data_IF_502400117058
#
_entry.id   IF_502400117058
#
_cell.length_a   1.000
_cell.length_b   1.000
_cell.length_c   1.000
_cell.angle_alpha   90.00
_cell.angle_beta   90.00
_cell.angle_gamma   90.00
#
_symmetry.space_group_name_H-M   'P 1'
#
loop_
_entity.id
_entity.type
_entity.pdbx_description
1 polymer ?
#
# COMPACT_ATOMS: atom_id res chain seq x y z
N UNK A 1 -4.52 -9.70 19.96
CA UNK A 1 -5.56 -8.35 19.39
C UNK A 1 -4.60 -7.34 18.59
N UNK A 2 -3.39 -7.11 18.98
CA UNK A 2 -2.31 -6.26 17.85
C UNK A 2 -1.86 -6.87 16.85
N UNK A 3 -1.83 -8.24 16.73
CA UNK A 3 -1.47 -9.18 15.17
C UNK A 3 -2.64 -9.10 14.38
N UNK A 4 -4.27 -9.23 15.26
CA UNK A 4 -5.26 -9.38 14.25
C UNK A 4 -5.70 -8.16 13.50
N UNK A 5 -5.06 -7.43 13.93
CA UNK A 5 -5.22 -5.61 13.62
C UNK A 5 -3.78 -5.36 12.39
N UNK A 6 -2.68 -5.54 12.38
CA UNK A 6 -1.81 -5.71 11.79
C UNK A 6 -1.47 -6.82 10.41
N UNK A 7 -2.15 -7.73 10.90
CA UNK A 7 -2.69 -9.34 9.31
C UNK A 7 -3.83 -8.57 8.75
N UNK A 8 -4.87 -7.91 9.47
CA UNK A 8 -6.08 -7.40 8.72
C UNK A 8 -5.53 -6.15 8.15
N UNK A 9 -5.00 -5.25 8.37
CA UNK A 9 -4.30 -3.86 7.28
C UNK A 9 -3.31 -4.23 6.36
N UNK A 10 -2.42 -5.72 6.25
CA UNK A 10 -1.86 -5.91 5.74
C UNK A 10 -2.44 -7.21 4.38
N UNK A 11 -3.60 -7.55 4.94
CA UNK A 11 -4.40 -7.96 4.13
C UNK A 11 -5.64 -7.35 3.03
N UNK A 12 -5.63 -5.98 3.97
CA UNK A 12 -6.78 -4.58 3.31
C UNK A 12 -5.69 -4.10 2.09
N UNK A 13 -4.03 -3.63 2.39
CA UNK A 13 -3.59 -3.23 1.65
C UNK A 13 -3.19 -4.56 0.11
N UNK A 14 -2.95 -5.49 0.71
CA UNK A 14 -2.79 -6.64 -0.73
C UNK A 14 -4.40 -6.60 -1.73
N UNK A 15 -5.21 -7.06 -1.13
CA UNK A 15 -6.61 -6.53 -1.50
C UNK A 15 -6.29 -4.79 -2.68
N UNK A 16 -5.85 -4.02 -2.04
CA UNK A 16 -6.06 -3.13 -2.54
C UNK A 16 -5.01 -2.74 -3.88
N UNK A 17 -4.11 -3.40 -4.18
CA UNK A 17 -2.90 -3.28 -4.74
C UNK A 17 -2.91 -4.41 -5.47
N UNK A 18 -3.76 -5.75 -5.43
CA UNK A 18 -4.48 -6.59 -5.95
C UNK A 18 -5.59 -6.20 -6.91
N UNK A 19 -6.62 -5.07 -6.23
CA UNK A 19 -8.12 -4.61 -6.85
C UNK A 19 -7.26 -3.43 -7.93
N UNK A 20 -6.69 -2.87 -7.70
CA UNK A 20 -6.80 -1.36 -8.46
C UNK A 20 -5.71 -2.35 -9.46
N UNK A 21 -4.85 -3.43 -9.51
CA UNK A 21 -3.83 -3.86 -10.74
C UNK A 21 -4.59 -4.54 -11.46
N UNK A 22 -5.79 -4.87 -10.82
CA UNK A 22 -7.23 -5.96 -12.08
C UNK A 22 -7.50 -4.57 -12.59
N UNK A 23 -8.29 -3.44 -11.88
CA UNK A 23 -9.07 -2.65 -12.67
C UNK A 23 -8.15 -2.18 -13.72
N UNK A 24 -6.63 -1.42 -13.17
CA UNK A 24 -5.82 -1.31 -14.44
C UNK A 24 -5.97 -1.67 -16.04
N UNK A 25 -5.71 -3.78 -15.27
CA UNK A 25 -5.81 -4.09 -16.67
C UNK A 25 -6.73 -4.72 -17.48
N UNK A 26 -8.54 -4.95 -16.97
CA UNK A 26 -9.31 -4.55 -17.29
C UNK A 26 -10.13 -3.31 -17.34
N UNK A 27 -9.23 -2.07 -17.74
CA UNK A 27 -9.80 -0.88 -18.10
C UNK A 27 -10.04 -0.67 -19.63
N UNK A 28 -11.29 0.23 -19.66
CA UNK A 28 -11.75 -0.20 -21.27
C UNK A 28 -10.88 1.31 -21.74
N UNK A 29 -10.78 2.23 -21.06
CA UNK A 29 -10.25 3.03 -21.65
C UNK A 29 -9.12 3.78 -20.84
N UNK A 30 -8.06 4.82 -21.42
CA UNK A 30 -6.98 5.23 -20.68
C UNK A 30 -6.88 6.16 -19.61
N UNK A 31 -8.22 6.53 -19.38
CA UNK A 31 -8.67 7.41 -18.27
C UNK A 31 -8.81 6.51 -16.98
N UNK A 32 -9.56 5.74 -17.19
CA UNK A 32 -9.64 4.55 -16.31
C UNK A 32 -8.46 3.61 -15.74
N UNK A 33 -7.46 3.49 -16.47
CA UNK A 33 -6.51 2.85 -16.39
C UNK A 33 -5.06 3.58 -15.75
N UNK A 34 -5.15 4.94 -15.99
CA UNK A 34 -4.52 6.23 -15.59
C UNK A 34 -4.92 6.52 -13.57
N UNK A 35 -5.93 6.34 -13.45
CA UNK A 35 -6.91 6.74 -12.49
C UNK A 35 -6.48 5.16 -11.17
N UNK A 36 -6.42 4.42 -12.11
CA UNK A 36 -6.19 2.92 -11.15
C UNK A 36 -4.57 2.37 -10.75
N UNK A 37 -3.75 3.15 -11.43
CA UNK A 37 -2.70 3.20 -11.58
C UNK A 37 -1.74 4.65 -10.37
N UNK A 38 -2.63 5.75 -10.63
CA UNK A 38 -2.52 6.78 -10.13
C UNK A 38 -2.74 6.16 -8.43
N UNK A 39 -4.07 5.33 -7.93
CA UNK A 39 -4.34 4.52 -6.79
C UNK A 39 -3.13 3.61 -6.57
N UNK A 40 -2.78 2.63 -7.17
CA UNK A 40 -1.58 1.92 -7.32
C UNK A 40 -0.31 2.24 -6.66
N UNK A 41 -0.67 3.54 -7.29
CA UNK A 41 1.37 4.58 -6.72
C UNK A 41 1.56 5.24 -5.14
N UNK A 42 -0.19 5.69 -5.14
CA UNK A 42 -0.78 6.20 -3.89
C UNK A 42 -0.61 5.05 -2.49
N UNK A 43 -1.10 3.89 -3.12
CA UNK A 43 -1.04 2.61 -1.97
C UNK A 43 0.62 2.24 -1.57
N UNK A 44 1.38 2.32 -2.69
CA UNK A 44 2.77 1.68 -2.70
C UNK A 44 3.12 2.85 -1.77
N UNK A 45 3.35 4.79 -2.17
CA UNK A 45 3.61 5.61 -1.61
C UNK A 45 3.55 5.53 -0.04
N UNK A 46 2.00 5.25 0.19
CA UNK A 46 1.48 5.08 2.08
C UNK A 46 2.21 3.98 2.20
N UNK A 47 2.57 2.66 1.82
CA UNK A 47 3.54 1.73 2.78
C UNK A 47 4.87 2.15 2.47
N UNK A 48 5.69 2.57 1.29
CA UNK A 48 6.56 3.14 1.61
C UNK A 48 7.18 4.35 2.86
N UNK A 49 6.46 5.20 2.93
CA UNK A 49 6.35 6.03 3.98
C UNK A 49 6.23 5.36 5.59
N UNK A 50 5.20 4.55 5.34
CA UNK A 50 5.01 3.86 6.52
C UNK A 50 6.50 2.86 7.30
N UNK A 51 7.10 2.39 6.14
CA UNK A 51 8.57 1.51 6.29
C UNK A 51 9.41 2.43 6.67
N UNK A 52 9.76 3.92 5.97
CA UNK A 52 10.44 4.84 6.47
C UNK A 52 10.48 5.65 7.75
N UNK A 53 9.16 5.71 8.14
CA UNK A 53 8.97 6.27 9.70
C UNK A 53 9.45 4.95 10.69
N UNK A 54 8.87 3.75 10.35
CA UNK A 54 9.00 2.94 10.96
C UNK A 54 10.40 2.82 11.58
N UNK A 55 11.51 2.34 10.25
CA UNK A 55 12.42 2.51 10.17
C UNK A 55 13.04 3.80 11.35
N UNK A 56 13.17 4.58 10.70
CA UNK A 56 13.58 6.10 11.54
C UNK A 56 13.19 5.59 13.03
N UNK A 57 11.65 5.43 13.94
CA UNK A 57 11.30 5.32 14.98
C UNK A 57 12.29 4.15 15.96
N UNK A 58 12.76 3.18 14.94
CA UNK A 58 13.00 1.93 15.30
C UNK A 58 15.14 2.60 15.05
N UNK A 59 15.56 3.23 14.16
CA UNK A 59 16.82 4.02 14.60
C UNK A 59 16.93 4.69 15.78
N UNK A 60 15.87 5.84 16.08
CA UNK A 60 15.48 6.80 17.62
C UNK A 60 15.56 5.94 18.61
N UNK A 61 15.19 5.02 18.70
CA UNK A 61 14.67 3.34 19.74
C UNK A 61 16.02 3.02 19.73
N UNK A 62 16.99 3.09 19.34
CA UNK A 62 18.46 2.22 18.89
C UNK A 62 18.80 0.78 18.90
N UNK A 63 17.43 0.57 18.48
CA UNK A 63 17.37 -0.89 17.62
C UNK A 63 17.36 -1.22 16.67
N UNK A 64 17.97 -0.28 15.42
CA UNK A 64 18.62 -0.68 14.21
C UNK A 64 19.73 0.44 14.07
#
# INVERSE_FOLDING_TARGET
MKDLLIGGAVAMFVLLIAYAGYKAITATTKQQQDAAYRVLKLVLATLSGVAVVTLAVLHQAGVV
#
